data_IF_949012614518
#
_entry.id   IF_949012614518
#
_cell.length_a   1.000
_cell.length_b   1.000
_cell.length_c   1.000
_cell.angle_alpha   90.00
_cell.angle_beta   90.00
_cell.angle_gamma   90.00
#
_symmetry.space_group_name_H-M   'P 1'
#
loop_
_entity.id
_entity.type
_entity.pdbx_description
1 polymer ?
#
# COMPACT_ATOMS: atom_id res chain seq x y z
N UNK A 1 17.10 -14.90 21.00
CA UNK A 1 16.28 -13.23 21.34
C UNK A 1 15.56 -12.51 21.83
N UNK A 2 16.26 -10.96 21.97
CA UNK A 2 15.92 -10.21 22.88
C UNK A 2 14.59 -9.81 23.09
N UNK A 3 13.59 -9.54 24.41
CA UNK A 3 12.89 -8.98 24.34
C UNK A 3 12.44 -7.63 23.58
N UNK A 4 13.59 -7.26 23.08
CA UNK A 4 13.63 -5.63 22.42
C UNK A 4 13.18 -6.00 21.09
N UNK A 5 13.65 -6.93 20.52
CA UNK A 5 13.36 -7.31 18.97
C UNK A 5 12.26 -7.99 18.35
N UNK A 6 11.45 -8.44 19.72
CA UNK A 6 10.08 -8.61 19.15
C UNK A 6 9.06 -6.96 19.47
N UNK A 7 9.04 -6.69 20.45
CA UNK A 7 8.73 -5.49 20.48
C UNK A 7 9.00 -4.08 19.08
N UNK A 8 10.02 -4.56 18.84
CA UNK A 8 10.87 -3.41 17.60
C UNK A 8 9.83 -4.23 16.22
N UNK A 9 9.74 -5.63 15.89
CA UNK A 9 9.74 -5.66 14.86
C UNK A 9 7.90 -6.33 14.75
N UNK A 10 7.13 -6.32 16.21
CA UNK A 10 5.87 -6.16 16.07
C UNK A 10 5.68 -4.85 15.95
N UNK A 11 6.23 -3.63 16.56
CA UNK A 11 5.76 -2.35 16.04
C UNK A 11 5.74 -2.08 14.56
N UNK A 12 6.94 -2.70 13.91
CA UNK A 12 6.98 -2.77 12.44
C UNK A 12 5.93 -2.82 11.75
N UNK A 13 5.47 -4.12 12.19
CA UNK A 13 4.35 -4.61 11.00
C UNK A 13 3.32 -3.62 11.19
N UNK A 14 2.89 -3.13 12.40
CA UNK A 14 1.81 -2.39 12.80
C UNK A 14 1.88 -0.91 11.93
N UNK A 15 2.91 -0.54 12.00
CA UNK A 15 3.22 0.38 10.94
C UNK A 15 3.56 -0.01 9.48
N UNK A 16 3.52 -1.28 9.25
CA UNK A 16 3.87 -1.44 7.66
C UNK A 16 2.06 -1.64 7.28
N UNK A 17 1.61 -2.43 8.59
CA UNK A 17 -0.16 -2.90 8.12
C UNK A 17 -0.92 -1.13 7.91
N UNK A 18 -0.45 -0.40 9.05
CA UNK A 18 -1.53 0.95 8.98
C UNK A 18 -0.89 1.52 7.56
N UNK A 19 0.01 1.38 6.72
CA UNK A 19 0.45 2.22 5.69
C UNK A 19 0.04 1.73 4.57
N UNK A 20 -0.64 0.37 4.61
CA UNK A 20 -0.80 -0.61 3.54
C UNK A 20 -2.39 -0.45 3.65
N UNK A 21 -2.90 0.00 4.47
CA UNK A 21 -4.41 0.15 4.81
C UNK A 21 -4.79 0.90 3.94
N UNK A 22 -4.16 2.38 4.68
CA UNK A 22 -4.21 3.81 3.62
C UNK A 22 -4.19 3.73 2.15
N UNK A 23 -3.04 3.29 1.89
CA UNK A 23 -3.05 2.87 0.41
C UNK A 23 -4.18 1.87 -0.36
N UNK A 24 -4.46 0.96 0.78
CA UNK A 24 -6.05 0.54 -0.11
C UNK A 24 -7.39 1.14 0.00
N UNK A 25 -7.01 1.89 1.02
CA UNK A 25 -8.44 3.41 1.35
C UNK A 25 -8.34 4.82 0.12
N UNK A 26 -7.10 4.41 -0.26
CA UNK A 26 -7.06 5.55 -1.53
C UNK A 26 -7.55 4.89 -2.62
N UNK A 27 -6.60 3.70 -2.90
CA UNK A 27 -7.58 2.71 -4.19
C UNK A 27 -8.87 2.80 -4.11
N UNK A 28 -9.97 2.42 -3.01
CA UNK A 28 -11.53 2.90 -3.09
C UNK A 28 -11.74 4.37 -3.87
N UNK A 29 -11.39 5.19 -2.94
CA UNK A 29 -11.37 6.91 -3.56
C UNK A 29 -11.22 6.41 -4.88
N UNK A 30 -10.07 6.06 -5.57
CA UNK A 30 -9.97 6.85 -7.07
C UNK A 30 -10.79 5.94 -7.89
N UNK A 31 -11.36 4.50 -7.12
CA UNK A 31 -12.08 3.91 -8.23
C UNK A 31 -13.79 4.38 -8.18
N UNK A 32 -13.75 5.10 -6.97
CA UNK A 32 -15.65 5.56 -6.99
C UNK A 32 -15.32 7.04 -7.99
N UNK A 33 -13.99 7.55 -8.26
CA UNK A 33 -14.11 8.34 -9.01
C UNK A 33 -13.94 8.28 -10.83
N UNK A 34 -13.42 6.99 -10.61
CA UNK A 34 -12.60 6.31 -12.08
C UNK A 34 -14.38 6.03 -12.66
N UNK A 35 -14.65 6.43 -13.38
CA UNK A 35 -15.72 5.33 -14.20
C UNK A 35 -15.51 4.09 -15.02
N UNK A 36 -14.06 4.18 -15.12
CA UNK A 36 -13.72 2.62 -15.52
C UNK A 36 -13.57 1.42 -14.62
N UNK A 37 -12.94 2.03 -13.27
CA UNK A 37 -12.48 0.90 -12.40
C UNK A 37 -13.88 0.96 -11.25
N UNK A 38 -14.99 2.17 -11.73
CA UNK A 38 -16.49 2.00 -10.40
C UNK A 38 -16.96 0.63 -10.47
N UNK A 39 -17.39 -0.27 -8.98
CA UNK A 39 -17.81 -1.32 -9.62
C UNK A 39 -19.59 -1.03 -9.56
N UNK A 40 -19.70 -1.26 -10.49
CA UNK A 40 -21.29 -1.72 -11.08
C UNK A 40 -22.38 -2.63 -10.77
N UNK A 41 -21.40 -3.70 -9.97
CA UNK A 41 -22.41 -4.90 -10.00
C UNK A 41 -22.81 -5.10 -8.84
N UNK A 42 -23.04 -3.76 -7.69
CA UNK A 42 -22.93 -3.82 -6.48
C UNK A 42 -23.28 -4.57 -5.27
N UNK A 43 -21.55 -5.89 -6.18
CA UNK A 43 -21.65 -6.77 -5.15
C UNK A 43 -20.22 -6.10 -4.42
N UNK A 44 -19.72 -6.82 -3.03
CA UNK A 44 -18.29 -6.78 -2.69
C UNK A 44 -17.16 -7.40 -3.42
N UNK A 45 -15.95 -6.42 -3.82
CA UNK A 45 -14.89 -6.32 -4.61
C UNK A 45 -13.66 -6.26 -3.92
N UNK A 46 -12.84 -6.78 -3.93
CA UNK A 46 -11.38 -6.34 -3.66
C UNK A 46 -11.29 -5.17 -4.37
N UNK A 47 -10.31 -3.90 -3.75
CA UNK A 47 -9.71 -2.86 -4.39
C UNK A 47 -8.52 -3.09 -5.94
N UNK A 48 -8.90 -2.52 -6.96
CA UNK A 48 -8.80 -2.30 -7.80
C UNK A 48 -6.90 -1.96 -7.59
N UNK A 49 -5.96 -2.13 -6.79
CA UNK A 49 -4.79 -1.76 -6.72
C UNK A 49 -4.07 -1.97 -7.93
N UNK A 50 -4.11 -2.83 -8.60
CA UNK A 50 -2.82 -3.16 -9.89
C UNK A 50 -3.31 -2.30 -11.28
N UNK A 51 -4.28 -1.80 -11.51
CA UNK A 51 -5.08 -1.04 -12.02
C UNK A 51 -5.01 0.49 -11.56
N UNK A 52 -5.21 0.74 -10.64
CA UNK A 52 -4.75 2.16 -10.22
C UNK A 52 -3.07 2.51 -10.15
N UNK A 53 -2.23 1.01 -10.01
CA UNK A 53 -1.26 1.46 -9.68
C UNK A 53 -0.32 1.62 -11.49
N UNK A 54 -1.22 0.32 -12.29
CA UNK A 54 -0.53 0.58 -13.64
C UNK A 54 -1.37 1.94 -15.01
N UNK A 55 -2.48 2.69 -13.64
CA UNK A 55 -2.70 3.70 -14.33
C UNK A 55 -3.86 3.42 -15.19
N UNK A 56 -4.38 2.39 -15.59
CA UNK A 56 -5.74 1.97 -16.21
C UNK A 56 -6.71 2.08 -15.54
N UNK A 57 -7.76 2.53 -16.72
CA UNK A 57 -8.84 3.13 -16.34
C UNK A 57 -9.29 4.16 -15.15
N UNK A 58 -7.73 4.75 -14.77
CA UNK A 58 -8.37 5.84 -13.47
C UNK A 58 -8.28 6.89 -14.40
N UNK A 59 -8.85 7.94 -13.63
CA UNK A 59 -9.58 9.12 -14.38
C UNK A 59 -8.45 10.06 -14.02
N UNK A 60 -8.03 10.93 -15.23
CA UNK A 60 -7.32 11.86 -15.55
C UNK A 60 -7.36 13.37 -14.38
N UNK A 61 -7.93 13.66 -14.48
CA UNK A 61 -8.43 14.53 -13.58
C UNK A 61 -6.96 14.82 -12.44
N UNK A 62 -6.57 16.05 -12.05
CA UNK A 62 -5.64 16.61 -11.27
C UNK A 62 -5.51 16.02 -9.86
N UNK A 63 -6.92 15.85 -9.35
CA UNK A 63 -7.42 15.53 -7.78
C UNK A 63 -6.90 13.82 -7.91
N UNK A 64 -7.65 13.47 -8.63
CA UNK A 64 -7.38 11.77 -8.93
C UNK A 64 -6.12 11.52 -8.94
N UNK A 65 -5.30 12.17 -9.98
CA UNK A 65 -3.49 12.07 -9.72
C UNK A 65 -3.09 12.06 -8.52
N UNK A 66 -3.45 13.01 -7.98
CA UNK A 66 -2.96 13.58 -6.64
C UNK A 66 -3.29 12.63 -5.99
N UNK A 67 -4.07 11.76 -5.46
CA UNK A 67 -4.46 10.68 -5.02
C UNK A 67 -4.04 9.52 -4.98
N UNK A 68 -3.75 9.11 -6.26
CA UNK A 68 -3.04 7.81 -7.28
C UNK A 68 -1.35 7.96 -6.52
N UNK A 69 -0.81 9.56 -6.85
CA UNK A 69 0.65 9.69 -6.57
C UNK A 69 0.71 9.58 -4.86
N UNK A 70 -0.17 10.23 -3.81
CA UNK A 70 -0.53 9.29 -2.22
C UNK A 70 -0.36 8.18 -2.48
N UNK A 71 -1.34 7.85 -3.15
CA UNK A 71 -1.08 5.87 -2.75
C UNK A 71 0.37 5.23 -3.14
N UNK A 72 0.75 5.73 -4.19
CA UNK A 72 2.05 5.15 -4.69
C UNK A 72 3.32 5.30 -4.44
N UNK A 73 3.17 6.30 -3.58
CA UNK A 73 4.00 6.91 -2.33
C UNK A 73 3.76 5.82 -0.84
N UNK A 74 2.80 5.26 -0.40
CA UNK A 74 2.61 4.67 0.58
C UNK A 74 2.86 3.31 0.20
N UNK A 75 2.80 2.64 -0.87
CA UNK A 75 3.35 1.57 -1.28
C UNK A 75 4.51 1.97 -1.74
N UNK A 76 5.29 2.62 -2.17
CA UNK A 76 6.68 2.55 -2.00
C UNK A 76 7.71 2.53 -0.72
N UNK A 77 6.66 3.18 0.28
CA UNK A 77 7.15 3.38 1.93
C UNK A 77 6.85 1.62 1.98
N UNK A 78 5.83 0.92 2.16
CA UNK A 78 5.59 0.11 2.44
C UNK A 78 6.56 -1.44 1.71
N UNK A 79 7.16 -1.39 0.49
CA UNK A 79 8.01 -2.01 -0.31
C UNK A 79 9.41 -1.59 0.61
N UNK A 80 9.86 -0.59 0.84
CA UNK A 80 10.68 0.03 0.80
C UNK A 80 10.99 -0.36 2.13
N UNK A 81 9.82 -0.61 3.23
CA UNK A 81 10.26 -1.21 4.77
C UNK A 81 10.02 -2.65 4.95
N UNK A 82 9.85 -3.27 3.81
CA UNK A 82 10.20 -4.58 3.70
C UNK A 82 11.34 -5.09 3.17
N UNK A 83 12.32 -4.31 2.30
CA UNK A 83 13.53 -4.41 1.87
C UNK A 83 14.20 -4.57 2.95
N UNK A 84 14.31 -2.90 3.89
CA UNK A 84 15.23 -2.89 4.92
C UNK A 84 15.18 -3.89 6.14
N UNK A 85 13.90 -4.00 6.51
CA UNK A 85 13.33 -5.51 7.33
C UNK A 85 14.63 -6.18 6.63
N UNK A 86 14.51 -6.81 5.73
CA UNK A 86 15.05 -7.88 5.06
C UNK A 86 16.77 -8.01 5.62
N UNK A 87 17.40 -6.85 4.78
CA UNK A 87 18.57 -6.06 5.23
C UNK A 87 18.70 -6.30 6.19
N UNK A 88 18.26 -6.02 7.08
CA UNK A 88 18.18 -6.12 8.79
C UNK A 88 18.16 -7.08 9.16
N UNK A 89 17.40 -8.02 8.70
CA UNK A 89 17.60 -9.35 9.00
C UNK A 89 19.06 -10.05 8.75
N UNK A 90 19.44 -9.99 7.19
CA UNK A 90 20.60 -10.70 6.69
C UNK A 90 21.92 -10.38 7.83
N UNK A 91 22.09 -8.79 8.08
CA UNK A 91 22.88 -8.34 8.67
C UNK A 91 23.21 -8.76 10.17
N UNK A 92 22.08 -8.68 10.99
CA UNK A 92 21.61 -9.37 12.21
C UNK A 92 21.88 -10.93 12.64
N UNK A 93 21.55 -11.77 11.55
CA UNK A 93 21.96 -13.37 10.53
C UNK A 93 23.15 -13.52 10.21
N UNK A 94 23.99 -14.43 10.85
CA UNK A 94 25.35 -14.76 10.04
C UNK A 94 25.61 -15.96 11.06
N UNK A 95 25.73 -17.45 10.82
CA UNK A 95 24.74 -17.97 9.51
C UNK A 95 23.27 -18.58 9.94
#
# INVERSE_FOLDING_TARGET
>A
MNDGFFVATGLWAVVMLALFIQAIRLSYRIEERSEGLKNRTGLPRYAAMPLTVANYKVARDAETQAMRRRMLILLALVAAGFVLMAAWLAMTGSP
#
